data_IF_391686623629
#
_entry.id   IF_391686623629
#
_cell.length_a   1.000
_cell.length_b   1.000
_cell.length_c   1.000
_cell.angle_alpha   90.00
_cell.angle_beta   90.00
_cell.angle_gamma   90.00
#
_symmetry.space_group_name_H-M   'P 1'
#
loop_
_entity.id
_entity.type
_entity.pdbx_description
1 polymer ?
#
# COMPACT_ATOMS: atom_id res chain seq x y z
N UNK A 1 -16.52 -20.75 1.28
CA UNK A 1 -16.25 -21.83 2.32
C UNK A 1 -15.48 -21.30 3.98
N UNK A 2 -15.72 -20.36 3.85
CA UNK A 2 -15.52 -19.61 5.18
C UNK A 2 -16.65 -18.92 5.66
N UNK A 3 -18.15 -18.80 5.13
CA UNK A 3 -19.10 -18.33 5.60
C UNK A 3 -19.35 -19.92 6.83
N UNK A 4 -19.73 -18.80 8.26
CA UNK A 4 -20.00 -19.90 9.33
C UNK A 4 -18.98 -20.16 10.39
N UNK A 5 -17.56 -20.08 10.10
CA UNK A 5 -16.59 -20.51 11.68
C UNK A 5 -16.95 -19.47 12.42
N UNK A 6 -17.02 -18.62 12.04
CA UNK A 6 -16.95 -17.28 12.80
C UNK A 6 -18.42 -16.36 13.23
N UNK A 7 -18.83 -16.01 13.86
CA UNK A 7 -19.85 -15.53 13.83
C UNK A 7 -20.59 -14.25 13.16
N UNK A 8 -20.24 -13.68 12.14
CA UNK A 8 -19.87 -12.48 11.23
C UNK A 8 -20.20 -10.96 12.44
N UNK A 9 -19.30 -10.12 12.95
CA UNK A 9 -19.61 -9.07 13.59
C UNK A 9 -19.37 -7.93 13.20
N UNK A 10 -17.93 -8.13 12.56
CA UNK A 10 -17.57 -7.17 11.47
C UNK A 10 -17.67 -7.06 9.81
N UNK A 11 -17.75 -8.20 9.37
CA UNK A 11 -17.52 -8.82 8.16
C UNK A 11 -16.20 -9.31 7.46
N UNK A 12 -15.05 -8.55 8.38
CA UNK A 12 -13.91 -9.35 8.43
C UNK A 12 -13.63 -10.22 9.38
N UNK A 13 -13.33 -11.74 8.33
CA UNK A 13 -12.71 -12.80 9.09
C UNK A 13 -11.78 -12.74 10.11
N UNK A 14 -10.36 -11.89 9.76
CA UNK A 14 -9.21 -11.78 10.62
C UNK A 14 -9.74 -10.70 12.08
N UNK A 15 -10.57 -10.02 12.09
CA UNK A 15 -10.90 -9.22 12.97
C UNK A 15 -12.30 -10.06 13.73
N UNK A 16 -12.87 -10.23 13.22
CA UNK A 16 -13.93 -11.77 13.87
C UNK A 16 -13.24 -12.38 14.63
N UNK A 17 -12.23 -13.39 13.58
CA UNK A 17 -11.65 -14.21 14.53
C UNK A 17 -10.43 -14.23 15.88
N UNK A 18 -9.83 -12.78 15.84
CA UNK A 18 -9.12 -11.79 16.76
C UNK A 18 -9.84 -11.54 18.20
N UNK A 19 -11.19 -11.14 17.80
CA UNK A 19 -12.18 -10.91 18.90
C UNK A 19 -12.89 -11.44 19.30
N UNK A 20 -13.16 -12.97 18.98
CA UNK A 20 -13.41 -14.01 19.31
C UNK A 20 -12.53 -14.70 20.00
N UNK A 21 -11.13 -14.32 20.11
CA UNK A 21 -9.76 -15.36 20.57
C UNK A 21 -9.73 -16.62 20.16
N UNK A 22 -10.31 -16.83 18.89
CA UNK A 22 -10.40 -18.09 17.76
C UNK A 22 -8.83 -18.48 17.24
N UNK A 23 -7.77 -18.37 17.93
CA UNK A 23 -6.03 -17.83 17.45
C UNK A 23 -6.18 -19.38 15.94
N UNK A 24 -6.82 -20.41 16.17
CA UNK A 24 -6.54 -21.39 15.52
C UNK A 24 -6.78 -20.82 14.02
N UNK A 25 -8.43 -20.56 13.92
CA UNK A 25 -8.92 -19.91 12.63
C UNK A 25 -8.48 -18.46 12.41
N UNK A 26 -7.63 -17.87 12.99
CA UNK A 26 -6.74 -16.75 13.32
C UNK A 26 -5.61 -16.97 11.95
N UNK A 27 -4.73 -18.33 12.14
CA UNK A 27 -3.82 -19.02 12.03
C UNK A 27 -3.98 -19.36 10.29
N UNK A 28 -5.01 -19.71 10.30
CA UNK A 28 -5.43 -20.56 8.96
C UNK A 28 -5.66 -19.03 8.19
N UNK A 29 -6.29 -17.68 8.65
CA UNK A 29 -6.92 -17.12 8.16
C UNK A 29 -5.56 -16.35 7.45
N UNK A 30 -4.32 -15.79 8.36
CA UNK A 30 -3.01 -15.13 7.58
C UNK A 30 -2.73 -15.76 6.90
N UNK A 31 -2.03 -17.17 6.81
CA UNK A 31 -2.27 -18.32 5.55
C UNK A 31 -2.57 -18.23 4.54
N UNK A 32 -3.98 -17.95 4.82
CA UNK A 32 -4.87 -17.83 2.93
C UNK A 32 -4.55 -16.24 2.54
N UNK A 33 -4.40 -15.70 3.60
CA UNK A 33 -4.09 -13.98 3.15
C UNK A 33 -2.74 -13.82 2.38
N UNK A 34 -1.83 -14.80 2.48
CA UNK A 34 -0.82 -14.41 1.86
C UNK A 34 -0.21 -14.50 0.54
N UNK A 35 -1.12 -15.47 -0.19
CA UNK A 35 -1.12 -15.50 -1.33
C UNK A 35 -1.98 -14.36 -2.67
N UNK A 36 -3.31 -13.87 -1.64
CA UNK A 36 -3.33 -13.06 -2.57
C UNK A 36 -2.61 -11.42 -2.04
N UNK A 37 -2.59 -11.00 -0.89
CA UNK A 37 -1.69 -10.31 -0.82
C UNK A 37 0.05 -9.91 -1.58
N UNK A 38 0.11 -11.45 -1.83
CA UNK A 38 2.10 -11.24 -2.61
C UNK A 38 1.77 -11.04 -3.77
N UNK A 39 0.38 -11.63 -4.61
CA UNK A 39 0.31 -11.47 -6.12
C UNK A 39 -0.11 -9.18 -5.88
N UNK A 40 -0.98 -8.90 -5.36
CA UNK A 40 -0.82 -7.68 -5.25
C UNK A 40 0.02 -6.72 -4.96
N UNK A 41 1.22 -7.01 -3.94
CA UNK A 41 1.95 -6.69 -3.73
C UNK A 41 3.19 -6.71 -5.19
N UNK A 42 2.87 -7.48 -5.89
CA UNK A 42 3.86 -8.23 -7.19
C UNK A 42 3.71 -6.99 -7.83
N UNK A 43 2.56 -6.77 -8.42
CA UNK A 43 2.11 -5.72 -9.12
C UNK A 43 2.71 -4.17 -8.83
N UNK A 44 2.36 -3.43 -7.42
CA UNK A 44 2.64 -2.63 -6.71
C UNK A 44 4.69 -2.91 -6.88
N UNK A 45 5.27 -3.91 -6.29
CA UNK A 45 6.96 -3.37 -6.42
C UNK A 45 7.27 -3.32 -8.11
N UNK A 46 6.79 -4.36 -9.03
CA UNK A 46 7.55 -3.86 -10.29
C UNK A 46 7.02 -2.01 -10.87
N UNK A 47 6.11 -1.48 -10.13
CA UNK A 47 5.83 -0.06 -10.42
C UNK A 47 6.58 0.52 -9.70
N UNK A 48 6.76 0.48 -8.47
CA UNK A 48 7.79 1.10 -7.66
C UNK A 48 8.97 0.80 -7.78
N UNK A 49 9.61 -0.46 -8.30
CA UNK A 49 10.92 -0.85 -8.91
C UNK A 49 11.27 0.28 -10.18
N UNK A 50 10.22 0.04 -11.21
CA UNK A 50 10.57 1.25 -12.36
C UNK A 50 10.70 2.64 -12.04
N UNK A 51 9.63 3.26 -11.35
CA UNK A 51 9.70 4.49 -10.62
C UNK A 51 11.15 4.49 -9.99
N UNK A 52 11.54 4.04 -8.97
CA UNK A 52 12.82 4.26 -8.28
C UNK A 52 14.04 4.21 -9.15
N UNK A 53 13.90 3.20 -10.28
CA UNK A 53 14.96 3.40 -11.40
C UNK A 53 15.31 4.47 -12.34
N UNK A 54 13.63 4.80 -12.70
CA UNK A 54 13.57 6.37 -13.90
C UNK A 54 14.33 7.54 -12.95
N UNK A 55 13.79 7.33 -11.07
CA UNK A 55 14.19 8.70 -10.40
C UNK A 55 15.69 8.77 -10.00
N UNK A 56 16.37 7.65 -9.69
CA UNK A 56 17.69 7.45 -9.83
C UNK A 56 18.30 7.90 -10.63
N UNK A 57 17.88 7.45 -11.62
CA UNK A 57 18.78 8.18 -13.32
C UNK A 57 19.28 9.16 -13.60
N UNK A 58 17.79 9.94 -13.50
CA UNK A 58 18.16 11.08 -13.19
C UNK A 58 18.70 12.18 -12.38
N UNK A 59 18.32 11.49 -11.40
CA UNK A 59 19.45 12.31 -10.16
C UNK A 59 21.03 11.83 -10.37
N UNK A 60 21.54 10.61 -10.84
CA UNK A 60 22.71 10.14 -10.96
C UNK A 60 23.53 11.29 -12.35
N UNK A 61 22.75 11.41 -13.32
CA UNK A 61 23.17 12.83 -14.63
C UNK A 61 23.28 14.00 -13.72
N UNK A 62 22.68 14.26 -12.98
CA UNK A 62 23.05 15.61 -12.28
C UNK A 62 24.43 15.81 -11.88
N UNK A 63 24.84 17.12 -11.91
CA UNK A 63 26.00 18.20 -11.70
C UNK A 63 26.44 17.91 -10.18
N UNK A 64 25.82 17.93 -9.23
CA UNK A 64 25.90 17.75 -8.10
C UNK A 64 26.09 16.33 -7.84
N UNK A 65 26.19 15.35 -8.14
CA UNK A 65 26.55 13.72 -8.25
C UNK A 65 28.02 13.53 -8.88
N UNK A 66 28.33 14.94 -10.13
CA UNK A 66 29.66 14.82 -10.88
C UNK A 66 30.90 15.49 -9.79
N UNK A 67 30.40 16.20 -8.93
CA UNK A 67 30.89 17.50 -7.98
C UNK A 67 31.24 16.40 -6.42
N UNK A 68 30.09 15.41 -6.31
CA UNK A 68 30.56 14.60 -5.33
C UNK A 68 31.40 13.32 -5.74
N UNK A 69 31.42 12.73 -7.13
CA UNK A 69 32.36 11.86 -7.44
C UNK A 69 33.83 12.65 -7.61
N UNK A 70 34.00 13.97 -7.77
CA UNK A 70 35.46 14.48 -8.00
C UNK A 70 35.51 14.81 -7.01
N UNK A 71 34.85 14.89 -5.36
CA UNK A 71 35.04 14.58 -4.71
C UNK A 71 35.79 13.47 -3.90
N UNK A 72 35.88 12.30 -4.66
CA UNK A 72 36.49 10.85 -4.00
C UNK A 72 35.59 10.45 -3.35
N UNK A 73 33.76 10.41 -3.37
CA UNK A 73 32.80 9.74 -2.74
C UNK A 73 32.75 8.77 -3.32
N UNK A 74 32.87 7.39 -2.37
CA UNK A 74 32.36 6.23 -2.77
C UNK A 74 31.20 6.00 -3.59
N UNK A 75 30.73 4.87 -4.45
CA UNK A 75 29.65 4.80 -5.45
C UNK A 75 28.68 4.97 -4.40
N UNK A 76 28.70 4.13 -3.24
CA UNK A 76 27.81 3.49 -2.70
C UNK A 76 27.42 4.96 -1.88
N UNK A 77 28.11 5.62 -1.26
CA UNK A 77 27.69 7.18 -0.46
C UNK A 77 26.87 7.83 -1.51
N UNK A 78 27.69 8.14 -3.02
CA UNK A 78 26.81 9.01 -4.07
C UNK A 78 25.59 7.99 -4.03
N UNK A 79 24.98 6.80 -4.22
CA UNK A 79 24.09 6.40 -4.44
C UNK A 79 23.10 6.81 -3.15
N UNK A 80 23.77 5.98 -1.95
CA UNK A 80 22.42 6.22 -0.69
C UNK A 80 22.37 7.37 0.06
N UNK A 81 23.33 8.21 0.02
CA UNK A 81 23.27 9.62 1.29
C UNK A 81 23.03 10.61 -0.12
N UNK A 82 23.33 10.83 -1.40
CA UNK A 82 22.92 11.50 -2.24
C UNK A 82 21.99 11.49 -3.01
N UNK A 83 21.98 10.60 -4.21
CA UNK A 83 20.64 10.74 -5.17
C UNK A 83 19.84 9.76 -4.61
N UNK A 84 19.91 8.95 -3.62
CA UNK A 84 18.61 8.15 -2.82
C UNK A 84 17.73 9.22 -1.72
N UNK A 85 18.43 10.20 -0.89
CA UNK A 85 18.48 11.11 -0.24
C UNK A 85 17.09 11.76 -0.64
N UNK A 86 17.70 12.43 -2.15
CA UNK A 86 16.89 13.42 -3.14
C UNK A 86 15.66 12.94 -3.97
N UNK A 87 15.40 11.62 -3.87
CA UNK A 87 14.19 11.02 -4.41
C UNK A 87 13.36 10.78 -3.78
N UNK A 88 13.83 10.16 -2.35
CA UNK A 88 12.79 9.97 -1.43
C UNK A 88 11.25 10.38 -1.31
N UNK A 89 11.32 11.98 -1.34
CA UNK A 89 10.15 12.27 -1.27
C UNK A 89 9.19 12.21 -2.79
N UNK A 90 9.72 12.18 -3.95
CA UNK A 90 9.11 11.68 -5.29
C UNK A 90 8.43 10.55 -5.35
N UNK A 91 9.71 9.13 -4.49
CA UNK A 91 9.47 8.01 -4.21
C UNK A 91 8.03 7.43 -3.47
N UNK A 92 7.97 8.47 -2.21
CA UNK A 92 6.90 8.50 -1.29
C UNK A 92 5.62 8.70 -2.02
N UNK A 93 5.32 9.67 -2.95
CA UNK A 93 3.88 10.08 -3.61
C UNK A 93 4.07 8.70 -4.50
N UNK A 94 4.50 7.91 -5.20
CA UNK A 94 4.67 7.21 -5.89
C UNK A 94 3.91 5.74 -4.81
N UNK A 95 4.66 5.77 -3.72
CA UNK A 95 4.29 4.55 -2.93
C UNK A 95 2.55 5.16 -2.59
N UNK A 96 2.65 6.42 -2.46
CA UNK A 96 0.86 6.79 -1.95
C UNK A 96 -0.31 5.85 -3.08
N UNK A 97 0.46 6.64 -4.13
CA UNK A 97 -0.69 6.62 -5.52
C UNK A 97 -1.14 5.00 -5.91
N UNK A 98 -0.07 4.11 -5.64
CA UNK A 98 -0.07 2.82 -5.93
C UNK A 98 -0.75 2.22 -4.92
N UNK A 99 -0.69 2.88 -3.72
CA UNK A 99 -1.77 2.11 -2.67
C UNK A 99 -3.09 2.24 -3.17
N UNK A 100 -3.03 3.58 -3.08
CA UNK A 100 -4.69 4.07 -4.00
C UNK A 100 -5.24 3.14 -5.11
N UNK A 101 -3.98 2.49 -6.18
CA UNK A 101 -4.47 1.82 -7.00
C UNK A 101 -4.60 -0.03 -6.85
N UNK A 102 -3.83 -0.08 -6.01
CA UNK A 102 -4.30 -1.18 -5.40
C UNK A 102 -5.52 -1.45 -4.90
N UNK A 103 -6.00 -0.62 -4.27
CA UNK A 103 -7.89 -0.94 -4.20
C UNK A 103 -8.44 -1.16 -5.12
N UNK A 104 -8.32 -0.98 -6.76
CA UNK A 104 -8.96 -1.11 -7.85
C UNK A 104 -8.76 -2.20 -8.19
N UNK A 105 -7.47 -3.15 -7.77
CA UNK A 105 -7.14 -4.57 -8.20
C UNK A 105 -6.98 -5.40 -7.20
N UNK A 106 -7.23 -4.72 -5.45
CA UNK A 106 -7.69 -5.98 -4.63
C UNK A 106 -9.32 -6.37 -5.01
N UNK A 107 -10.43 -5.69 -5.68
CA UNK A 107 -11.76 -6.52 -5.87
C UNK A 107 -11.66 -7.55 -6.48
N UNK A 108 -10.67 -7.78 -7.50
CA UNK A 108 -10.57 -8.64 -8.20
C UNK A 108 -10.10 -10.02 -7.71
N UNK A 109 -8.51 -9.45 -6.98
CA UNK A 109 -8.07 -10.62 -6.25
C UNK A 109 -8.80 -10.99 -4.90
N UNK A 110 -9.56 -10.44 -4.40
CA UNK A 110 -10.82 -10.95 -3.16
C UNK A 110 -11.98 -12.18 -3.80
N UNK A 111 -12.24 -11.11 -4.87
CA UNK A 111 -13.04 -12.38 -6.31
C UNK A 111 -12.60 -13.75 -6.41
N UNK A 112 -11.45 -13.53 -6.71
CA UNK A 112 -10.90 -14.66 -7.57
C UNK A 112 -10.56 -15.89 -6.01
N UNK A 113 -9.45 -14.84 -5.30
CA UNK A 113 -9.46 -16.14 -4.08
C UNK A 113 -10.41 -16.26 -2.67
N UNK A 114 -11.83 -15.56 -3.61
CA UNK A 114 -12.74 -15.67 -2.57
C UNK A 114 -13.05 -15.62 -1.28
N UNK A 115 -12.19 -14.28 -1.13
CA UNK A 115 -11.27 -14.07 -0.11
C UNK A 115 -12.84 -12.68 0.39
N UNK A 116 -13.45 -12.84 1.71
CA UNK A 116 -14.65 -11.80 2.15
C UNK A 116 -13.48 -10.98 2.41
N UNK A 117 -13.16 -9.78 1.61
CA UNK A 117 -12.49 -7.96 1.93
C UNK A 117 -13.35 -7.18 1.49
N UNK A 118 -13.14 -5.86 2.00
CA UNK A 118 -13.85 -4.48 1.48
C UNK A 118 -14.10 -4.48 -0.31
N UNK A 119 -13.90 -5.03 -0.67
CA UNK A 119 -14.01 -4.90 -2.06
C UNK A 119 -15.52 -5.78 -2.93
N UNK A 120 -15.22 -7.03 -2.26
CA UNK A 120 -16.37 -7.83 -2.52
C UNK A 120 -17.65 -7.17 -1.96
N UNK A 121 -17.46 -6.91 -0.61
CA UNK A 121 -18.14 -5.98 0.06
C UNK A 121 -19.32 -4.89 -0.39
N UNK A 122 -18.68 -3.88 -1.23
CA UNK A 122 -18.75 -3.17 -1.98
C UNK A 122 -19.61 -3.95 -3.21
N UNK A 123 -18.95 -4.42 -4.04
CA UNK A 123 -19.48 -5.09 -4.91
C UNK A 123 -20.92 -5.58 -4.41
N UNK A 124 -21.18 -6.73 -3.62
CA UNK A 124 -22.34 -7.19 -3.04
C UNK A 124 -23.27 -6.29 -2.86
N UNK A 125 -23.18 -4.78 -2.32
CA UNK A 125 -23.65 -3.82 -2.24
C UNK A 125 -24.69 -2.83 -3.20
N UNK A 126 -23.51 -3.08 -4.37
CA UNK A 126 -24.05 -2.09 -5.32
C UNK A 126 -24.96 -3.59 -6.31
N UNK A 127 -24.90 -4.76 -6.30
CA UNK A 127 -25.67 -5.46 -7.24
C UNK A 127 -26.94 -5.31 -6.35
N UNK A 128 -26.90 -5.97 -4.79
CA UNK A 128 -28.12 -5.69 -3.73
C UNK A 128 -29.48 -4.32 -4.11
N UNK A 129 -28.49 -3.13 -4.75
CA UNK A 129 -28.38 -1.94 -5.09
C UNK A 129 -29.03 -1.07 -3.23
N UNK A 130 -28.04 -1.44 -2.25
CA UNK A 130 -27.98 -1.28 -0.96
C UNK A 130 -27.17 0.10 -0.88
N UNK A 131 -27.68 1.04 -1.10
CA UNK A 131 -26.95 2.46 -1.03
C UNK A 131 -26.35 2.46 0.31
N UNK A 132 -26.50 2.46 1.29
CA UNK A 132 -26.03 2.56 2.57
C UNK A 132 -25.16 1.56 2.83
N UNK A 133 -24.65 0.63 2.30
CA UNK A 133 -23.54 -0.19 1.98
C UNK A 133 -22.63 0.23 1.60
N UNK A 134 -23.07 0.57 0.24
CA UNK A 134 -22.16 1.36 -0.44
C UNK A 134 -21.72 2.84 0.06
N UNK A 135 -22.34 3.26 0.49
CA UNK A 135 -21.90 4.94 0.75
C UNK A 135 -20.50 4.66 2.16
N UNK A 136 -21.14 3.95 3.12
CA UNK A 136 -20.32 3.43 4.55
C UNK A 136 -19.48 2.77 3.72
N UNK A 137 -18.82 1.91 2.96
CA UNK A 137 -17.52 1.15 2.08
C UNK A 137 -16.85 2.65 1.25
N UNK A 138 -17.34 3.19 1.22
CA UNK A 138 -17.13 4.21 -0.01
C UNK A 138 -16.16 5.54 0.94
N UNK A 139 -16.73 5.95 2.36
CA UNK A 139 -16.73 6.79 3.17
C UNK A 139 -15.51 5.82 4.36
N UNK A 140 -15.32 4.79 4.33
CA UNK A 140 -14.33 3.84 5.07
C UNK A 140 -13.05 4.39 4.00
N UNK A 141 -13.27 3.63 2.76
CA UNK A 141 -12.13 3.73 1.88
C UNK A 141 -11.02 5.20 1.58
N UNK A 142 -12.17 6.43 1.66
CA UNK A 142 -12.01 7.75 1.43
C UNK A 142 -11.07 7.72 2.41
N UNK A 143 -11.57 8.08 3.63
CA UNK A 143 -10.88 8.12 5.41
C UNK A 143 -9.41 7.12 5.52
N UNK A 144 -9.51 5.78 5.26
CA UNK A 144 -8.14 5.83 4.81
C UNK A 144 -7.15 6.05 4.02
N UNK A 145 -7.65 6.33 2.72
CA UNK A 145 -6.98 7.24 2.18
C UNK A 145 -6.38 8.64 2.33
N UNK A 146 -7.66 9.45 3.05
CA UNK A 146 -7.07 10.63 3.58
C UNK A 146 -5.95 10.03 4.62
N UNK A 147 -5.57 9.21 5.47
CA UNK A 147 -5.09 8.93 6.40
C UNK A 147 -3.77 8.34 5.60
N UNK A 148 -3.86 8.00 4.57
CA UNK A 148 -2.41 7.30 4.26
C UNK A 148 -1.38 8.88 3.25
N UNK A 149 -2.53 9.72 2.72
CA UNK A 149 -1.77 11.00 2.15
C UNK A 149 -1.43 11.87 3.36
N UNK A 150 -2.13 11.89 4.65
CA UNK A 150 -1.70 12.50 5.56
C UNK A 150 -0.15 12.19 6.45
N UNK A 151 -0.01 10.82 6.44
CA UNK A 151 1.11 9.77 6.78
C UNK A 151 1.85 10.20 5.78
N UNK A 152 1.87 10.47 4.50
CA UNK A 152 2.83 10.57 3.80
C UNK A 152 3.13 12.25 3.95
N UNK A 153 2.51 13.11 4.12
CA UNK A 153 2.65 14.27 4.17
C UNK A 153 3.63 14.64 5.67
N UNK A 154 3.30 14.00 6.68
CA UNK A 154 4.00 13.80 7.75
C UNK A 154 5.16 13.46 7.78
N UNK A 155 5.81 12.37 6.87
CA UNK A 155 6.65 12.11 6.42
C UNK A 155 7.72 12.52 5.05
N UNK A 156 6.78 13.35 4.79
CA UNK A 156 7.84 14.98 3.84
C UNK A 156 8.21 15.69 4.90
N UNK A 157 7.70 15.99 6.12
CA UNK A 157 8.13 16.84 6.98
C UNK A 157 9.09 16.58 7.96
N UNK A 158 9.10 15.38 8.09
CA UNK A 158 10.33 14.58 8.34
C UNK A 158 11.66 14.73 7.72
N UNK A 159 11.57 14.10 6.54
CA UNK A 159 12.76 14.04 5.19
C UNK A 159 13.19 14.90 4.75
N UNK A 160 12.56 16.33 4.51
CA UNK A 160 12.84 17.37 4.38
C UNK A 160 13.13 18.22 5.36
N UNK A 161 14.11 18.16 6.27
CA UNK A 161 14.07 19.83 6.89
C UNK A 161 14.14 20.83 6.88
N UNK A 162 14.09 21.52 5.23
CA UNK A 162 14.85 22.54 4.74
C UNK A 162 13.46 23.42 4.35
N UNK A 163 12.31 23.05 4.92
CA UNK A 163 11.22 24.06 5.23
C UNK A 163 11.33 24.86 6.42
N UNK A 164 12.04 24.89 6.80
CA UNK A 164 12.18 26.11 7.87
C UNK A 164 12.35 27.66 7.36
#
# INVERSE_FOLDING_TARGET
FYEGLVAPVTGFLLLDSALQQQWDVFHSAVNHIILPGTILGYFSVAYISRMTRSFMLEQLSQEYIVAARAKGLSKNDVIWRHAFRNIRVQLLTVVALTFGGMLDGAVLIETVFSWPGLGQYLTRGLQMNDMNVVMGAVLLIGLVFLAINFISDLLYKIFDPRTK
#
